data_IF_329371454225
#
_entry.id   IF_329371454225
#
_cell.length_a   1.000
_cell.length_b   1.000
_cell.length_c   1.000
_cell.angle_alpha   90.00
_cell.angle_beta   90.00
_cell.angle_gamma   90.00
#
_symmetry.space_group_name_H-M   'P 1'
#
loop_
_entity.id
_entity.type
_entity.pdbx_description
1 polymer ?
#
# COMPACT_ATOMS: atom_id res chain seq x y z
N UNK A 1 -58.70 26.34 29.08
CA UNK A 1 -57.41 26.54 28.86
C UNK A 1 -56.78 25.22 28.58
N UNK A 2 -56.49 24.93 27.18
CA UNK A 2 -56.02 23.47 27.21
C UNK A 2 -54.37 24.02 26.53
N UNK A 3 -53.07 23.84 27.43
CA UNK A 3 -51.93 24.11 27.30
C UNK A 3 -51.39 22.97 26.06
N UNK A 4 -50.62 23.36 25.39
CA UNK A 4 -50.22 22.13 24.25
C UNK A 4 -48.46 22.73 24.38
N UNK A 5 -47.99 21.83 24.96
CA UNK A 5 -46.41 21.56 24.67
C UNK A 5 -45.97 20.93 23.57
N UNK A 6 -45.45 21.99 22.97
CA UNK A 6 -44.60 21.91 21.67
C UNK A 6 -43.14 21.28 22.15
N UNK A 7 -43.13 20.18 22.30
CA UNK A 7 -41.81 18.94 22.38
C UNK A 7 -40.98 19.30 21.23
N UNK A 8 -39.75 20.43 20.77
CA UNK A 8 -38.60 20.36 20.24
C UNK A 8 -37.99 19.48 20.03
N UNK A 9 -37.57 18.59 19.50
CA UNK A 9 -37.03 17.39 18.91
C UNK A 9 -35.59 18.24 18.18
N UNK A 10 -34.26 18.57 19.31
CA UNK A 10 -33.57 18.96 18.22
C UNK A 10 -32.36 17.76 17.99
N UNK A 11 -32.47 17.10 16.58
CA UNK A 11 -31.92 16.26 16.05
C UNK A 11 -30.89 16.99 15.87
N UNK A 12 -29.75 16.77 16.53
CA UNK A 12 -28.26 16.41 16.71
C UNK A 12 -27.82 15.83 15.56
N UNK A 13 -27.37 16.40 14.52
CA UNK A 13 -26.70 15.57 13.58
C UNK A 13 -25.58 15.63 13.52
N UNK A 14 -24.16 14.77 14.13
CA UNK A 14 -23.58 14.61 14.67
C UNK A 14 -22.81 14.08 13.48
N UNK A 15 -22.36 15.43 12.51
CA UNK A 15 -21.26 15.07 11.69
C UNK A 15 -19.81 14.48 12.49
N UNK A 16 -20.30 13.03 11.90
CA UNK A 16 -18.81 12.32 12.78
C UNK A 16 -17.50 12.46 11.43
N UNK A 17 -16.68 13.50 11.35
CA UNK A 17 -15.97 13.63 10.84
C UNK A 17 -14.88 12.13 10.53
N UNK A 18 -14.79 11.95 9.51
CA UNK A 18 -14.38 10.72 9.10
C UNK A 18 -12.84 11.21 9.23
N UNK A 19 -12.84 11.03 10.51
CA UNK A 19 -10.95 11.21 10.99
C UNK A 19 -10.25 9.68 11.27
N UNK A 20 -9.09 9.25 10.17
CA UNK A 20 -8.91 7.62 10.49
C UNK A 20 -8.56 7.86 12.21
N UNK A 21 -8.68 6.24 12.57
CA UNK A 21 -8.30 6.50 13.94
C UNK A 21 -6.53 5.28 14.15
N UNK A 22 -5.84 6.48 14.81
CA UNK A 22 -4.41 6.53 15.26
C UNK A 22 -4.83 5.54 15.99
N UNK A 23 -4.20 4.51 15.94
CA UNK A 23 -4.03 3.18 16.90
C UNK A 23 -2.65 2.58 16.57
N UNK A 24 -2.01 2.43 18.11
CA UNK A 24 -1.35 1.47 17.97
C UNK A 24 -1.29 -0.31 18.67
N UNK A 25 -0.93 -0.86 18.02
CA UNK A 25 -1.09 -2.44 18.41
C UNK A 25 -0.37 -3.26 18.93
N UNK A 26 -0.11 -3.79 19.88
CA UNK A 26 1.10 -4.77 20.26
C UNK A 26 1.42 -5.71 19.66
N UNK A 27 1.97 -6.18 18.72
CA UNK A 27 2.88 -6.92 17.79
C UNK A 27 4.00 -8.15 18.76
N UNK A 28 3.97 -8.28 19.41
CA UNK A 28 4.50 -8.97 20.67
C UNK A 28 5.51 -8.80 21.79
N UNK A 29 4.95 -7.59 21.86
CA UNK A 29 5.39 -6.80 23.62
C UNK A 29 5.96 -5.20 23.03
N UNK A 30 6.35 -4.87 21.52
CA UNK A 30 6.27 -3.29 20.82
C UNK A 30 4.85 -3.13 20.12
N UNK A 31 5.20 -2.13 19.53
CA UNK A 31 3.88 -1.23 19.29
C UNK A 31 3.92 -1.06 17.83
N UNK A 32 3.04 -1.38 16.54
CA UNK A 32 3.22 -0.83 15.33
C UNK A 32 2.24 -0.03 15.75
N UNK A 33 2.07 1.19 14.82
CA UNK A 33 0.84 2.51 14.38
C UNK A 33 0.76 1.49 12.83
N UNK A 34 -1.15 1.90 13.36
CA UNK A 34 -2.07 1.53 12.15
C UNK A 34 -2.76 2.89 11.91
N UNK A 35 -3.21 3.53 10.88
CA UNK A 35 -4.44 4.49 10.44
C UNK A 35 -5.36 3.93 10.19
N UNK A 36 -7.25 3.83 10.97
CA UNK A 36 -7.84 2.76 9.80
C UNK A 36 -8.75 3.93 9.70
N UNK A 37 -9.53 3.99 8.56
CA UNK A 37 -10.79 4.58 8.60
C UNK A 37 -11.56 3.65 7.81
N UNK A 38 -12.44 3.31 9.11
CA UNK A 38 -13.42 2.43 9.28
C UNK A 38 -14.74 2.49 8.00
N UNK A 39 -15.20 1.09 7.76
CA UNK A 39 -15.79 1.25 6.73
C UNK A 39 -16.32 -0.20 6.57
N UNK A 40 -17.34 -0.77 5.56
CA UNK A 40 -17.75 -1.84 5.43
C UNK A 40 -17.62 -2.50 4.31
N UNK A 41 -17.31 -4.12 4.32
CA UNK A 41 -16.91 -4.96 2.98
C UNK A 41 -15.46 -5.24 3.26
N UNK A 42 -14.76 -5.76 2.05
CA UNK A 42 -12.97 -5.90 2.50
C UNK A 42 -12.19 -4.87 2.04
N UNK A 43 -11.19 -4.75 3.31
CA UNK A 43 -10.48 -3.55 3.84
C UNK A 43 -9.07 -3.57 2.64
N UNK A 44 -8.68 -2.24 2.63
CA UNK A 44 -7.78 -1.65 1.70
C UNK A 44 -6.63 -1.43 2.18
N UNK A 45 -5.42 -2.47 2.31
CA UNK A 45 -4.28 -1.93 2.94
C UNK A 45 -3.14 -1.39 1.74
N UNK A 46 -2.95 -0.14 2.19
CA UNK A 46 -1.87 0.56 2.05
C UNK A 46 -0.43 0.53 2.71
N UNK A 47 0.61 -0.11 1.65
CA UNK A 47 2.11 -0.31 1.71
C UNK A 47 2.60 0.89 1.66
N UNK A 48 3.62 1.56 2.20
CA UNK A 48 4.61 2.70 2.03
C UNK A 48 5.47 2.22 0.89
N UNK A 49 6.43 3.15 0.23
CA UNK A 49 7.93 2.98 0.06
C UNK A 49 8.85 2.58 0.99
N UNK A 50 9.86 2.70 0.21
CA UNK A 50 10.66 2.64 1.09
C UNK A 50 11.33 4.20 1.58
N UNK A 51 12.18 4.39 2.90
CA UNK A 51 12.12 5.21 4.16
C UNK A 51 10.83 6.35 3.96
N UNK A 52 9.72 5.63 4.05
CA UNK A 52 8.13 6.60 4.43
C UNK A 52 7.31 5.26 5.21
N UNK A 53 6.72 6.23 5.89
CA UNK A 53 5.54 5.70 6.75
C UNK A 53 4.10 5.90 6.10
N UNK A 54 2.66 5.08 7.09
CA UNK A 54 1.84 5.19 6.13
C UNK A 54 1.07 6.80 5.91
N UNK A 55 1.31 7.46 6.67
CA UNK A 55 1.24 9.09 6.43
C UNK A 55 1.27 9.72 4.93
N UNK A 56 2.12 9.15 4.17
CA UNK A 56 2.17 9.36 2.26
C UNK A 56 0.53 9.12 1.52
N UNK A 57 -0.09 8.45 1.97
CA UNK A 57 -1.32 8.11 1.46
C UNK A 57 -2.56 8.99 1.39
N UNK A 58 -2.69 9.88 2.81
CA UNK A 58 -3.65 11.15 3.67
C UNK A 58 -4.08 11.55 2.32
N UNK A 59 -3.16 11.59 1.07
CA UNK A 59 -4.20 13.04 -0.06
C UNK A 59 -4.91 12.34 -0.52
N UNK A 60 -4.99 10.81 -0.91
CA UNK A 60 -5.99 10.16 -1.76
C UNK A 60 -7.16 9.08 -0.95
N UNK A 61 -6.92 8.92 0.79
CA UNK A 61 -7.28 8.29 1.46
C UNK A 61 -9.43 8.34 1.59
N UNK A 62 -9.39 9.49 1.88
CA UNK A 62 -10.60 10.43 2.14
C UNK A 62 -11.57 9.88 0.78
N UNK A 63 -11.14 10.07 -0.40
CA UNK A 63 -11.94 10.55 -1.55
C UNK A 63 -12.13 8.51 -2.14
N UNK A 64 -10.92 8.14 -1.76
CA UNK A 64 -11.82 6.29 -2.00
C UNK A 64 -12.15 5.83 -0.76
N UNK A 65 -12.02 6.32 0.22
CA UNK A 65 -13.12 5.88 1.54
C UNK A 65 -14.64 6.50 0.95
N UNK A 66 -14.88 7.75 0.83
CA UNK A 66 -16.22 7.86 0.55
C UNK A 66 -17.03 7.59 -0.80
N UNK A 67 -15.95 6.96 -1.34
CA UNK A 67 -16.68 6.11 -2.57
C UNK A 67 -16.96 4.96 -2.33
N UNK A 68 -15.92 4.37 -1.89
CA UNK A 68 -16.14 2.90 -1.30
C UNK A 68 -16.67 2.30 -0.29
N UNK A 69 -16.85 3.05 0.53
CA UNK A 69 -17.25 3.02 2.02
C UNK A 69 -16.59 2.32 3.01
N UNK A 70 -15.81 1.43 1.91
CA UNK A 70 -14.76 0.31 3.27
C UNK A 70 -13.38 0.55 3.63
N UNK A 71 -13.35 -0.24 4.44
CA UNK A 71 -12.15 -0.01 5.54
C UNK A 71 -10.88 0.37 4.94
N UNK A 72 -10.08 1.66 5.18
CA UNK A 72 -8.56 1.94 4.01
C UNK A 72 -7.92 1.66 5.72
N UNK A 73 -6.93 1.10 5.34
CA UNK A 73 -5.83 0.71 6.70
C UNK A 73 -4.47 1.51 5.91
N UNK A 74 -3.75 2.13 6.52
CA UNK A 74 -2.29 2.34 6.59
C UNK A 74 -1.65 2.06 7.47
N UNK A 75 -0.18 2.21 7.83
CA UNK A 75 0.40 1.69 8.49
C UNK A 75 2.13 1.79 8.39
N UNK A 76 2.54 2.25 9.49
CA UNK A 76 4.38 2.13 9.44
C UNK A 76 4.79 0.75 10.04
N UNK A 77 5.77 0.86 9.32
CA UNK A 77 6.67 -0.65 9.09
C UNK A 77 7.15 -0.28 10.68
N UNK A 78 7.90 -1.22 11.50
CA UNK A 78 8.47 -1.22 12.58
C UNK A 78 10.15 -0.60 12.21
N UNK A 79 9.92 0.62 12.94
CA UNK A 79 11.18 1.52 13.38
C UNK A 79 10.93 2.64 12.34
N UNK A 80 9.74 2.76 11.42
CA UNK A 80 8.86 4.28 10.97
C UNK A 80 8.32 4.47 11.41
N UNK A 81 7.45 6.47 10.98
CA UNK A 81 6.76 6.87 11.50
C UNK A 81 6.66 7.07 13.26
N UNK A 82 5.49 6.27 13.73
CA UNK A 82 5.39 5.79 15.06
C UNK A 82 5.14 4.52 15.50
N UNK A 83 5.53 3.78 14.56
CA UNK A 83 5.82 2.12 14.97
C UNK A 83 7.28 2.16 15.67
N UNK A 84 7.49 1.17 16.56
CA UNK A 84 8.17 0.91 17.65
C UNK A 84 9.24 -0.46 16.94
N UNK A 85 10.69 0.13 17.15
CA UNK A 85 11.41 -1.19 16.88
C UNK A 85 11.33 -2.24 17.35
N UNK A 86 11.26 -3.89 16.83
CA UNK A 86 10.96 -5.20 17.33
C UNK A 86 12.40 -5.16 18.46
N UNK A 87 12.06 -4.96 19.31
CA UNK A 87 13.32 -5.22 20.75
C UNK A 87 13.88 -6.32 20.66
N UNK A 88 12.93 -7.99 20.13
CA UNK A 88 13.28 -9.10 20.53
C UNK A 88 14.40 -9.51 19.68
N UNK A 89 14.56 -8.68 18.18
CA UNK A 89 15.79 -8.79 17.34
C UNK A 89 17.12 -9.01 17.74
N UNK A 90 17.56 -10.02 17.34
CA UNK A 90 19.03 -9.58 18.30
C UNK A 90 20.18 -9.04 16.40
N UNK A 91 20.29 -9.94 16.07
CA UNK A 91 20.99 -9.22 14.56
C UNK A 91 20.40 -8.34 13.41
N UNK A 92 21.48 -7.51 12.85
CA UNK A 92 20.91 -6.88 12.13
C UNK A 92 20.24 -7.45 11.12
N UNK A 93 20.43 -8.84 10.72
CA UNK A 93 19.94 -9.58 9.01
C UNK A 93 18.50 -10.11 9.71
N UNK A 94 18.08 -10.34 11.30
CA UNK A 94 16.49 -10.57 11.75
C UNK A 94 15.45 -9.41 11.40
N UNK A 95 15.93 -8.38 10.77
CA UNK A 95 14.70 -6.88 10.36
C UNK A 95 14.42 -7.25 9.08
N UNK A 96 14.77 -8.42 8.33
CA UNK A 96 14.08 -8.35 6.90
C UNK A 96 13.02 -8.58 6.88
N UNK A 97 12.80 -8.62 5.32
CA UNK A 97 11.45 -8.59 4.91
C UNK A 97 9.94 -9.67 5.34
N UNK A 98 10.65 -11.04 5.86
CA UNK A 98 9.21 -11.94 6.56
C UNK A 98 9.60 -11.61 7.48
N UNK A 99 10.06 -10.87 8.54
CA UNK A 99 9.93 -10.49 9.69
C UNK A 99 8.92 -9.35 9.77
N UNK A 100 9.05 -8.27 8.87
CA UNK A 100 8.28 -6.97 7.98
C UNK A 100 6.95 -7.71 8.32
N UNK A 101 7.06 -9.03 7.44
CA UNK A 101 5.79 -9.04 7.08
C UNK A 101 4.97 -9.89 8.24
N UNK A 102 5.87 -11.15 8.79
CA UNK A 102 5.08 -11.62 10.41
C UNK A 102 4.41 -10.64 11.64
N UNK A 103 5.13 -9.27 11.55
CA UNK A 103 4.55 -8.26 11.91
C UNK A 103 3.79 -7.74 11.53
N UNK A 104 3.44 -7.34 10.29
CA UNK A 104 2.43 -6.89 9.89
C UNK A 104 0.80 -7.73 9.95
N UNK A 105 1.09 -9.13 9.93
CA UNK A 105 -0.24 -10.18 9.69
C UNK A 105 -0.74 -10.49 11.23
N UNK A 106 0.69 -9.77 12.52
CA UNK A 106 -0.16 -10.19 13.54
C UNK A 106 -0.86 -8.93 13.68
N UNK A 107 -0.12 -7.39 13.61
CA UNK A 107 -0.94 -6.91 13.65
C UNK A 107 -2.26 -5.94 12.72
N UNK A 108 -2.29 -7.00 12.10
CA UNK A 108 -3.52 -6.86 11.36
C UNK A 108 -5.01 -8.16 11.83
N UNK A 109 -4.70 -9.07 11.85
CA UNK A 109 -4.97 -10.26 12.95
C UNK A 109 -5.49 -9.65 14.47
N UNK A 110 -4.32 -8.36 15.40
CA UNK A 110 -4.84 -8.10 16.23
C UNK A 110 -6.17 -7.18 16.09
N UNK A 111 -6.25 -6.50 15.05
CA UNK A 111 -7.13 -5.69 13.90
C UNK A 111 -8.33 -6.02 14.07
N UNK A 112 -8.61 -7.81 13.84
CA UNK A 112 -9.85 -8.76 12.91
C UNK A 112 -9.59 -8.19 11.75
N UNK A 113 -8.51 -8.12 10.81
CA UNK A 113 -8.43 -8.08 9.29
C UNK A 113 -7.51 -9.24 9.04
N UNK A 114 -8.01 -10.19 9.48
CA UNK A 114 -7.66 -11.34 8.92
C UNK A 114 -8.19 -12.10 7.92
N UNK A 115 -9.21 -11.85 7.42
CA UNK A 115 -9.70 -12.49 6.45
C UNK A 115 -9.52 -11.70 4.93
N UNK A 116 -10.04 -11.53 3.38
CA UNK A 116 -10.00 -11.31 2.59
C UNK A 116 -9.57 -9.48 2.85
N UNK A 117 -8.62 -9.20 1.58
CA UNK A 117 -7.67 -8.12 1.91
C UNK A 117 -7.38 -7.81 0.05
N UNK A 118 -7.75 -6.23 0.32
CA UNK A 118 -7.69 -5.51 -1.02
C UNK A 118 -5.85 -4.83 -0.48
N UNK A 119 -4.74 -4.97 -1.47
CA UNK A 119 -3.85 -4.74 -1.33
C UNK A 119 -3.33 -3.41 -2.30
N UNK A 120 -2.55 -1.98 -1.81
CA UNK A 120 -1.85 -0.99 -2.77
C UNK A 120 -0.54 -0.73 -2.28
N UNK A 121 -0.08 -0.58 -2.87
CA UNK A 121 1.80 -0.45 -2.94
C UNK A 121 2.30 0.39 -3.65
N UNK A 122 3.49 1.10 -2.87
CA UNK A 122 3.97 1.90 -3.87
C UNK A 122 5.87 1.49 -3.57
N UNK A 123 6.63 1.49 -4.76
CA UNK A 123 7.92 1.30 -4.71
C UNK A 123 8.29 0.16 -4.11
N UNK A 124 9.69 -0.02 -3.04
CA UNK A 124 9.67 -0.59 -1.99
C UNK A 124 8.35 -1.80 -1.49
N UNK A 125 7.60 -0.92 -1.16
CA UNK A 125 6.11 -1.75 -0.91
C UNK A 125 5.67 -2.81 -1.72
N UNK A 126 6.08 -2.96 -2.99
CA UNK A 126 5.47 -3.80 -3.81
C UNK A 126 6.45 -5.15 -3.38
N UNK A 127 7.68 -5.12 -2.63
CA UNK A 127 7.85 -6.85 -2.48
C UNK A 127 7.29 -7.23 -1.02
N UNK A 128 6.54 -6.04 -0.22
CA UNK A 128 5.90 -6.86 0.83
C UNK A 128 4.48 -7.31 0.60
N UNK A 129 4.03 -6.66 -0.61
CA UNK A 129 3.01 -7.01 -1.38
C UNK A 129 2.90 -8.30 -1.97
N UNK A 130 4.22 -8.22 -2.34
CA UNK A 130 4.16 -10.40 -3.22
C UNK A 130 4.34 -10.75 -2.04
N UNK A 131 4.95 -10.72 -1.28
CA UNK A 131 5.15 -11.75 -0.01
C UNK A 131 4.15 -11.81 0.22
N UNK A 132 3.09 -10.92 0.77
CA UNK A 132 1.93 -11.35 1.39
C UNK A 132 1.64 -12.22 0.31
N UNK A 133 0.90 -11.68 -0.82
CA UNK A 133 0.18 -12.14 -1.65
C UNK A 133 0.33 -13.82 -1.97
N UNK A 134 1.60 -14.61 -1.79
CA UNK A 134 2.23 -15.47 -1.88
C UNK A 134 1.98 -16.26 -0.56
N UNK A 135 1.82 -15.90 0.43
CA UNK A 135 1.73 -16.26 1.64
C UNK A 135 0.47 -16.67 2.17
N UNK A 136 -1.13 -15.36 1.36
CA UNK A 136 -2.12 -15.66 1.40
C UNK A 136 -2.61 -15.72 0.13
N UNK A 137 -2.72 -16.45 -0.79
CA UNK A 137 -3.03 -16.19 -2.21
C UNK A 137 -4.72 -16.66 -1.87
N UNK A 138 -5.32 -16.67 -1.35
CA UNK A 138 -6.82 -17.13 -1.18
C UNK A 138 -7.34 -16.18 -0.54
N UNK A 139 -6.78 -14.58 0.47
CA UNK A 139 -6.92 -14.00 1.18
C UNK A 139 -6.93 -12.51 0.57
N UNK A 140 -6.04 -12.14 -0.64
CA UNK A 140 -5.56 -10.84 -1.45
C UNK A 140 -6.38 -11.00 -2.87
N UNK A 141 -8.18 -10.18 -3.10
CA UNK A 141 -8.74 -10.10 -3.86
C UNK A 141 -8.12 -9.48 -5.12
N UNK A 142 -7.29 -8.51 -4.63
CA UNK A 142 -6.32 -7.85 -6.19
C UNK A 142 -5.21 -6.75 -5.28
N UNK A 143 -4.63 -6.46 -5.84
CA UNK A 143 -3.24 -5.54 -5.70
C UNK A 143 -3.04 -4.88 -6.92
N UNK A 144 -2.80 -3.58 -6.25
CA UNK A 144 -2.59 -2.16 -7.25
C UNK A 144 -1.09 -1.88 -6.79
N UNK A 145 -0.22 -2.26 -7.76
CA UNK A 145 1.09 -1.69 -7.47
C UNK A 145 1.55 0.06 -8.39
N UNK A 146 1.99 0.75 -7.99
CA UNK A 146 2.13 2.27 -8.22
C UNK A 146 3.59 2.36 -8.02
N UNK A 147 4.50 2.26 -9.02
CA UNK A 147 5.62 2.47 -9.73
C UNK A 147 6.44 1.25 -8.66
N UNK A 148 6.15 -0.27 -8.08
CA UNK A 148 6.31 -0.83 -7.13
C UNK A 148 7.87 -1.75 -7.90
N UNK A 149 8.50 -1.50 -7.01
CA UNK A 149 10.00 -2.23 -7.07
C UNK A 149 9.65 -3.65 -7.64
N UNK A 150 10.38 -3.98 -8.52
CA UNK A 150 10.41 -5.21 -9.34
C UNK A 150 11.39 -5.93 -9.02
N UNK A 151 11.46 -6.86 -8.52
CA UNK A 151 12.54 -7.94 -7.84
C UNK A 151 13.76 -8.46 -9.40
N UNK A 152 13.36 -8.46 -10.24
CA UNK A 152 14.04 -8.82 -11.27
C UNK A 152 14.64 -7.39 -11.76
N UNK A 153 14.39 -6.53 -11.50
CA UNK A 153 14.99 -5.12 -11.81
C UNK A 153 16.55 -5.47 -11.18
N UNK A 154 16.70 -5.64 -10.10
CA UNK A 154 17.57 -5.74 -9.20
C UNK A 154 19.15 -7.31 -9.83
N UNK A 155 20.01 -6.98 -10.71
CA UNK A 155 20.91 -7.97 -10.39
C UNK A 155 22.41 -7.63 -9.65
N UNK A 156 23.45 -8.61 -9.67
CA UNK A 156 24.40 -8.67 -8.77
C UNK A 156 25.10 -7.37 -9.03
N UNK A 157 25.23 -6.92 -10.24
CA UNK A 157 26.15 -5.65 -10.55
C UNK A 157 24.99 -4.60 -9.88
N UNK A 158 23.87 -4.07 -9.93
CA UNK A 158 22.90 -3.14 -9.56
C UNK A 158 23.32 -3.17 -7.97
N UNK A 159 22.91 -4.88 -7.37
CA UNK A 159 23.06 -4.69 -5.73
C UNK A 159 24.17 -4.36 -5.51
N UNK A 160 25.01 -4.66 -6.28
CA UNK A 160 26.89 -4.76 -5.96
C UNK A 160 27.19 -2.87 -5.83
N UNK A 161 26.57 -2.03 -7.06
CA UNK A 161 26.43 -0.48 -7.36
C UNK A 161 26.06 0.18 -5.96
N UNK A 162 24.97 -0.47 -5.49
CA UNK A 162 23.96 0.22 -4.69
C UNK A 162 25.24 -0.01 -3.00
N UNK A 163 25.17 -0.84 -3.05
CA UNK A 163 26.03 -0.77 -1.57
C UNK A 163 27.49 -0.03 -1.79
N UNK A 164 27.66 0.05 -2.73
CA UNK A 164 29.10 0.77 -3.35
C UNK A 164 28.84 2.47 -2.44
N UNK A 165 27.35 2.78 -3.06
CA UNK A 165 26.60 4.50 -2.87
C UNK A 165 25.82 4.35 -1.37
N UNK A 166 25.60 3.29 -0.79
CA UNK A 166 24.41 3.72 0.66
C UNK A 166 25.98 3.70 1.70
N UNK A 167 26.07 4.55 2.18
CA UNK A 167 26.72 4.68 3.24
C UNK A 167 25.84 4.61 4.77
N UNK A 168 25.92 3.10 5.25
CA UNK A 168 25.21 2.61 6.45
C UNK A 168 25.65 3.14 7.41
N UNK A 169 27.32 4.24 7.40
CA UNK A 169 27.35 4.38 8.77
C UNK A 169 26.52 5.69 8.95
N UNK A 170 26.21 6.71 8.01
CA UNK A 170 25.94 7.50 8.00
C UNK A 170 24.15 7.74 8.70
N UNK A 171 23.95 6.46 8.45
CA UNK A 171 22.16 6.24 8.64
C UNK A 171 22.07 6.09 10.28
N UNK A 172 21.06 6.60 11.05
CA UNK A 172 21.23 6.33 12.31
C UNK A 172 20.60 4.73 13.21
N UNK A 173 21.72 4.36 13.82
CA UNK A 173 21.15 2.88 14.12
C UNK A 173 21.01 3.00 15.70
N UNK A 174 20.00 2.48 16.01
CA UNK A 174 19.01 1.84 15.80
C UNK A 174 18.13 2.63 14.61
N UNK A 175 17.97 2.17 13.81
CA UNK A 175 16.22 2.74 12.79
C UNK A 175 15.89 2.08 12.27
N UNK A 176 14.43 2.52 11.20
CA UNK A 176 13.63 1.60 10.39
C UNK A 176 14.84 1.34 9.10
N UNK A 177 15.15 2.95 9.10
CA UNK A 177 15.89 3.28 7.63
C UNK A 177 16.99 2.26 7.56
N UNK A 178 17.86 2.00 9.20
CA UNK A 178 19.58 1.67 8.84
C UNK A 178 18.53 -0.28 8.42
N UNK A 179 17.75 -0.54 8.88
CA UNK A 179 17.75 -1.85 8.79
C UNK A 179 16.84 -2.28 7.72
N UNK A 180 16.15 -1.33 6.93
CA UNK A 180 15.59 -1.40 5.60
C UNK A 180 16.92 -1.79 4.83
N UNK A 181 17.89 -0.61 4.85
CA UNK A 181 19.07 -0.40 3.76
C UNK A 181 20.24 -1.57 4.06
N UNK A 182 20.31 -2.31 5.39
CA UNK A 182 21.28 -3.15 5.90
C UNK A 182 20.32 -4.58 4.82
N UNK A 183 19.45 -4.80 4.96
CA UNK A 183 18.57 -5.89 4.17
C UNK A 183 18.50 -5.94 2.99
N UNK A 184 18.34 -4.75 2.33
CA UNK A 184 17.62 -4.92 1.07
C UNK A 184 17.92 -5.63 0.21
N UNK A 185 19.49 -5.89 -0.20
CA UNK A 185 20.42 -6.81 -1.12
C UNK A 185 19.48 -8.15 -0.95
N UNK A 186 19.80 -8.77 0.53
CA UNK A 186 19.40 -10.12 0.95
C UNK A 186 17.93 -10.07 0.45
N UNK A 187 17.12 -9.11 0.59
CA UNK A 187 15.45 -8.76 0.69
C UNK A 187 15.27 -8.93 -0.82
N UNK A 188 16.20 -8.03 -1.47
CA UNK A 188 15.76 -8.41 -3.31
C UNK A 188 16.28 -9.84 -3.82
N UNK A 189 17.19 -10.67 -3.17
CA UNK A 189 17.60 -12.31 -3.25
C UNK A 189 16.65 -13.21 -3.09
N UNK A 190 15.87 -12.92 -2.20
CA UNK A 190 15.14 -13.73 -1.15
C UNK A 190 13.87 -13.92 -1.83
N UNK A 191 13.42 -12.53 -2.73
CA UNK A 191 11.96 -12.60 -3.48
C UNK A 191 12.18 -12.57 -5.35
N UNK A 192 13.54 -12.73 -5.51
CA UNK A 192 13.94 -12.50 -6.58
C UNK A 192 12.89 -13.08 -7.89
N UNK A 193 13.22 -14.67 -7.62
CA UNK A 193 12.56 -15.65 -8.78
C UNK A 193 11.13 -15.69 -7.79
N UNK A 194 10.34 -15.16 -6.86
CA UNK A 194 8.94 -14.88 -6.54
C UNK A 194 8.02 -14.59 -7.93
N UNK A 195 6.93 -14.72 -7.78
CA UNK A 195 5.81 -14.13 -8.97
C UNK A 195 4.52 -14.04 -7.94
N UNK A 196 3.79 -13.24 -8.50
CA UNK A 196 2.62 -12.69 -8.00
C UNK A 196 1.47 -13.95 -8.49
N UNK A 197 0.86 -15.00 -6.99
CA UNK A 197 -0.19 -15.73 -7.84
C UNK A 197 -1.23 -15.51 -8.90
N UNK A 198 -1.23 -16.20 -9.58
CA UNK A 198 -1.39 -16.07 -11.30
C UNK A 198 -3.18 -15.44 -11.15
N UNK A 199 -3.73 -16.12 -10.05
CA UNK A 199 -5.24 -15.65 -9.98
C UNK A 199 -5.38 -14.59 -9.42
N UNK A 200 -4.69 -13.91 -9.11
CA UNK A 200 -4.98 -12.37 -8.51
C UNK A 200 -4.44 -11.33 -9.66
N UNK A 201 -5.78 -11.04 -9.47
CA UNK A 201 -5.79 -9.40 -10.48
C UNK A 201 -4.77 -8.34 -9.88
N UNK A 202 -3.92 -7.58 -11.09
CA UNK A 202 -3.42 -6.69 -10.70
C UNK A 202 -3.38 -5.53 -11.92
N UNK A 203 -3.41 -3.94 -10.85
CA UNK A 203 -3.62 -3.21 -11.83
C UNK A 203 -1.66 -2.64 -11.45
N UNK A 204 -1.35 -2.47 -12.48
CA UNK A 204 0.68 -2.08 -12.59
C UNK A 204 0.32 -0.76 -12.89
N UNK A 205 0.54 0.75 -12.10
CA UNK A 205 0.45 1.57 -12.56
C UNK A 205 1.99 2.05 -12.62
N UNK A 206 2.45 2.74 -13.18
CA UNK A 206 4.07 3.28 -13.40
C UNK A 206 4.35 4.65 -14.38
N UNK A 207 5.05 5.12 -14.14
CA UNK A 207 5.46 6.27 -14.45
C UNK A 207 5.60 6.85 -15.76
N UNK A 208 5.52 7.73 -16.49
CA UNK A 208 5.95 7.96 -18.03
C UNK A 208 7.24 8.41 -17.69
N UNK A 209 7.67 9.16 -16.72
CA UNK A 209 9.04 9.30 -16.47
C UNK A 209 9.86 8.60 -15.51
N UNK A 210 11.30 8.06 -15.53
CA UNK A 210 11.40 7.75 -14.66
C UNK A 210 12.40 8.48 -13.62
N UNK A 211 12.52 7.91 -12.44
CA UNK A 211 13.48 8.65 -11.35
C UNK A 211 14.53 9.60 -11.75
N UNK A 212 13.94 11.06 -11.37
CA UNK A 212 14.91 12.25 -11.66
C UNK A 212 16.33 11.48 -11.39
N UNK A 213 17.67 11.57 -11.95
CA UNK A 213 19.07 11.22 -12.34
C UNK A 213 19.26 9.95 -12.40
N UNK A 214 18.11 8.99 -12.87
CA UNK A 214 18.42 7.69 -12.82
C UNK A 214 18.91 7.60 -14.27
N UNK A 215 20.24 7.09 -14.73
CA UNK A 215 20.25 6.51 -15.92
C UNK A 215 19.79 6.12 -17.00
N UNK A 216 19.62 6.62 -18.20
CA UNK A 216 18.79 6.46 -19.37
C UNK A 216 18.40 4.90 -19.40
N UNK A 217 19.63 4.13 -19.19
CA UNK A 217 19.49 2.31 -20.04
C UNK A 217 18.64 1.89 -18.87
N UNK A 218 19.12 2.18 -17.06
CA UNK A 218 18.11 1.59 -15.96
C UNK A 218 16.82 2.26 -16.32
N UNK A 219 16.75 3.64 -16.59
CA UNK A 219 14.77 3.81 -16.90
C UNK A 219 14.21 3.03 -17.43
N UNK A 220 15.19 2.77 -18.89
CA UNK A 220 14.48 1.86 -20.16
C UNK A 220 14.16 0.62 -19.49
N UNK A 221 14.85 -0.15 -18.36
CA UNK A 221 15.06 -1.04 -17.88
C UNK A 221 14.23 -1.50 -17.08
N UNK A 222 13.82 -0.02 -16.13
CA UNK A 222 12.54 -0.37 -15.54
C UNK A 222 11.01 -0.01 -16.34
N UNK A 223 10.97 0.54 -17.10
CA UNK A 223 9.88 0.39 -18.02
C UNK A 223 9.87 -1.20 -18.25
N UNK A 224 10.80 -1.29 -19.01
CA UNK A 224 10.37 -2.71 -19.40
C UNK A 224 10.19 -3.40 -18.74
N UNK A 225 10.82 -4.18 -17.76
CA UNK A 225 10.19 -4.93 -16.67
C UNK A 225 8.86 -4.53 -16.26
N UNK A 226 7.81 -3.77 -16.30
CA UNK A 226 6.32 -3.32 -15.76
C UNK A 226 5.63 -3.35 -17.32
N UNK A 227 6.55 -3.26 -18.07
CA UNK A 227 5.63 -3.41 -19.75
C UNK A 227 5.70 -4.80 -19.69
N UNK A 228 6.61 -5.69 -19.40
CA UNK A 228 6.78 -7.34 -19.20
C UNK A 228 6.00 -8.17 -18.46
N UNK A 229 5.80 -7.40 -16.55
CA UNK A 229 4.95 -7.94 -15.99
C UNK A 229 3.21 -7.74 -16.25
N UNK A 230 2.86 -6.89 -17.35
CA UNK A 230 1.27 -7.02 -17.52
C UNK A 230 1.27 -7.71 -18.82
N UNK A 231 2.36 -8.80 -19.55
CA UNK A 231 2.41 -9.35 -20.74
C UNK A 231 2.41 -10.57 -20.22
N UNK A 232 2.24 -11.34 -18.73
CA UNK A 232 2.76 -12.43 -18.42
C UNK A 232 1.04 -12.96 -18.17
N UNK A 233 -0.06 -12.04 -18.16
CA UNK A 233 -1.58 -12.85 -17.84
C UNK A 233 -2.21 -11.57 -18.44
N UNK A 234 -3.83 -12.05 -18.61
CA UNK A 234 -4.77 -10.92 -18.82
C UNK A 234 -5.43 -10.24 -17.50
N UNK A 235 -5.21 -10.95 -16.65
CA UNK A 235 -5.17 -10.43 -15.12
C UNK A 235 -4.41 -8.80 -14.64
N UNK A 236 -3.54 -8.86 -15.21
CA UNK A 236 -2.49 -7.51 -15.11
C UNK A 236 -2.43 -6.47 -16.21
N UNK A 237 -3.58 -5.70 -15.29
CA UNK A 237 -3.54 -3.87 -16.08
C UNK A 237 -2.17 -3.27 -16.31
N UNK A 238 -1.41 -2.96 -17.25
CA UNK A 238 -0.32 -1.77 -17.17
C UNK A 238 -1.32 -0.56 -17.23
N UNK A 239 -0.95 0.56 -16.77
CA UNK A 239 -1.69 1.74 -16.82
C UNK A 239 -0.17 2.91 -16.27
N UNK A 240 0.50 3.18 -17.64
CA UNK A 240 1.06 4.36 -17.72
C UNK A 240 0.60 5.80 -17.03
N UNK A 241 1.57 5.99 -16.37
CA UNK A 241 0.94 7.43 -15.09
C UNK A 241 1.66 8.60 -16.09
N UNK A 242 1.07 9.36 -17.67
CA UNK A 242 1.28 10.33 -17.94
C UNK A 242 1.97 11.75 -17.23
N UNK A 243 3.17 12.16 -17.54
CA UNK A 243 3.46 13.21 -16.47
C UNK A 243 3.50 13.37 -15.53
N UNK A 244 3.52 12.22 -15.15
CA UNK A 244 3.70 11.80 -13.66
C UNK A 244 5.56 11.37 -13.81
N UNK A 245 6.09 11.22 -11.97
CA UNK A 245 7.51 11.05 -11.58
C UNK A 245 6.89 9.23 -10.40
N UNK A 246 8.07 9.19 -10.51
CA UNK A 246 8.31 7.96 -9.05
C UNK A 246 6.94 7.91 -8.03
N UNK A 247 6.40 9.20 -7.16
CA UNK A 247 5.36 9.76 -6.38
C UNK A 247 4.40 9.41 -7.04
N UNK A 248 3.64 8.56 -8.03
CA UNK A 248 2.67 8.62 -8.88
C UNK A 248 1.54 9.59 -7.70
N UNK A 249 0.69 8.67 -6.91
CA UNK A 249 -0.30 9.05 -5.89
C UNK A 249 -0.27 10.61 -5.73
N UNK A 250 1.30 11.36 -5.88
CA UNK A 250 1.12 12.57 -5.66
C UNK A 250 0.87 13.64 -6.71
N UNK A 251 1.78 13.02 -8.08
CA UNK A 251 1.78 13.81 -9.24
C UNK A 251 0.07 14.29 -9.32
N UNK A 252 -0.21 12.56 -9.48
CA UNK A 252 -1.76 12.28 -10.11
C UNK A 252 -2.37 11.47 -9.40
N UNK A 253 -2.88 12.15 -8.34
CA UNK A 253 -3.67 11.60 -7.16
C UNK A 253 -4.98 10.99 -8.14
N UNK A 254 -5.78 11.46 -8.99
CA UNK A 254 -6.91 11.22 -9.45
C UNK A 254 -6.96 9.87 -10.45
N UNK A 255 -5.38 9.43 -10.50
CA UNK A 255 -5.34 7.80 -11.79
C UNK A 255 -5.30 7.36 -10.77
N UNK A 256 -4.54 7.51 -9.32
CA UNK A 256 -4.53 6.41 -8.45
C UNK A 256 -6.03 6.32 -7.49
N UNK A 257 -6.88 7.48 -7.36
CA UNK A 257 -7.64 6.78 -6.61
C UNK A 257 -8.74 6.20 -7.22
N UNK A 258 -9.02 6.83 -8.67
CA UNK A 258 -9.50 5.84 -9.68
C UNK A 258 -8.94 4.37 -10.23
N UNK A 259 -7.35 4.40 -10.49
CA UNK A 259 -7.81 2.80 -10.09
C UNK A 259 -7.77 1.61 -8.97
N UNK A 260 -7.46 2.73 -7.67
CA UNK A 260 -7.73 1.82 -6.67
C UNK A 260 -9.58 1.35 -6.35
N UNK A 261 -10.42 2.69 -6.33
CA UNK A 261 -11.67 2.39 -7.31
C UNK A 261 -12.05 1.28 -8.01
N UNK A 262 -11.72 1.26 -8.71
CA UNK A 262 -11.54 0.40 -10.15
C UNK A 262 -11.12 -1.31 -9.24
N UNK A 263 -10.18 -1.40 -8.55
CA UNK A 263 -10.09 -2.67 -8.21
C UNK A 263 -10.27 -2.95 -7.50
N UNK A 264 -11.04 -2.01 -6.42
CA UNK A 264 -12.22 -2.53 -5.39
C UNK A 264 -13.30 -2.66 -6.08
N UNK A 265 -13.76 -1.80 -7.27
CA UNK A 265 -15.37 -2.58 -7.90
C UNK A 265 -15.30 -4.05 -8.61
N UNK A 266 -13.94 -4.60 -9.10
CA UNK A 266 -13.60 -5.14 -9.64
C UNK A 266 -14.04 -6.69 -8.72
N UNK A 267 -14.03 -6.67 -7.55
CA UNK A 267 -13.95 -7.52 -6.18
C UNK A 267 -15.68 -7.42 -5.95
N UNK A 268 -16.20 -7.30 -6.24
CA UNK A 268 -17.24 -6.83 -5.86
C UNK A 268 -18.81 -7.69 -6.54
N UNK A 269 -20.17 -7.84 -6.23
CA UNK A 269 -20.95 -8.52 -7.19
C UNK A 269 -21.84 -7.12 -7.46
N UNK A 270 -22.84 -7.79 -8.46
CA UNK A 270 -23.17 -6.67 -9.49
C UNK A 270 -24.19 -5.50 -8.65
N UNK A 271 -24.85 -5.99 -8.03
CA UNK A 271 -25.44 -5.10 -7.47
C UNK A 271 -24.56 -3.46 -6.54
N UNK A 272 -23.52 -4.07 -5.68
CA UNK A 272 -22.50 -3.83 -5.09
C UNK A 272 -21.73 -2.87 -5.97
N UNK A 273 -21.48 -3.53 -7.14
CA UNK A 273 -21.15 -2.55 -8.21
C UNK A 273 -21.64 -1.14 -8.86
N UNK A 274 -22.98 -2.01 -9.14
CA UNK A 274 -23.53 -0.10 -9.50
C UNK A 274 -23.92 0.58 -8.38
N UNK A 275 -23.74 0.39 -6.95
CA UNK A 275 -23.79 1.30 -6.28
C UNK A 275 -22.48 2.21 -5.98
N UNK A 276 -21.12 1.36 -5.71
CA UNK A 276 -20.38 1.88 -5.56
C UNK A 276 -19.76 2.86 -6.65
N UNK A 277 -20.31 2.53 -8.22
CA UNK A 277 -20.01 3.46 -9.68
C UNK A 277 -21.02 4.67 -9.19
N UNK A 278 -22.21 4.42 -9.16
CA UNK A 278 -23.17 5.74 -8.99
C UNK A 278 -22.35 6.67 -8.01
N UNK A 279 -21.68 6.33 -6.81
CA UNK A 279 -21.26 7.23 -5.74
C UNK A 279 -19.92 7.48 -6.55
N UNK A 280 -19.21 6.98 -7.73
CA UNK A 280 -18.06 7.59 -7.64
C UNK A 280 -18.50 8.89 -9.28
N UNK A 281 -19.56 8.24 -9.69
CA UNK A 281 -20.15 9.40 -10.60
C UNK A 281 -20.37 10.72 -9.99
N UNK A 282 -21.64 10.62 -8.70
CA UNK A 282 -21.94 11.82 -8.15
C UNK A 282 -20.89 12.75 -7.44
N UNK A 283 -19.57 11.84 -7.07
CA UNK A 283 -18.50 12.55 -6.65
C UNK A 283 -17.90 13.08 -8.33
N UNK A 284 -17.61 12.75 -9.57
CA UNK A 284 -17.22 13.24 -10.45
C UNK A 284 -15.74 12.46 -10.52
N UNK A 285 -15.80 11.75 -9.64
CA UNK A 285 -14.41 10.89 -9.63
C UNK A 285 -13.93 9.86 -10.69
N UNK A 286 -14.86 9.46 -11.29
CA UNK A 286 -14.75 8.68 -12.69
C UNK A 286 -15.30 8.78 -13.83
N UNK A 287 -14.54 9.22 -14.81
CA UNK A 287 -15.17 9.60 -16.12
C UNK A 287 -15.50 8.07 -16.46
N UNK A 288 -16.61 7.69 -17.29
CA UNK A 288 -16.65 6.56 -17.84
C UNK A 288 -16.95 6.38 -19.69
#
# INVERSE_FOLDING_TARGET
>A
MRHYYLTFLILLSFSMYLQGQDTLVDVGGYKMHFNIMRGEGTPILFEAGAGSDGSVWNNILEKIHNVTGTTLITYDRSGFGQSELNPNLKNDSDFGIENGINELEKGLSNLGFDKEIILVSHSYGGLYNLLYARKHPKKVLSVTLIDATLSNFWNEELLTMRDKNVDLNSIKKPSGDYYLNSNFNETIRYVRNMQFPENIPIKNVFPENSFPGFPEALSNRWKKLHDELGNKTDKINNIIAKGSGHAVFQDNPALIINTVIKAYIETLNKDQQNIVLQKALDLSLIHI
#
